data_IF_269328535964
#
_entry.id   IF_269328535964
#
_cell.length_a   1.000
_cell.length_b   1.000
_cell.length_c   1.000
_cell.angle_alpha   90.00
_cell.angle_beta   90.00
_cell.angle_gamma   90.00
#
_symmetry.space_group_name_H-M   'P 1'
#
loop_
_entity.id
_entity.type
_entity.pdbx_description
1 polymer ?
#
# COMPACT_ATOMS: atom_id res chain seq x y z
N UNK A 1 21.74 60.10 -30.35
CA UNK A 1 21.52 58.97 -30.48
C UNK A 1 21.88 58.12 -29.29
N UNK A 2 20.77 57.45 -28.48
CA UNK A 2 20.97 56.51 -27.28
C UNK A 2 20.10 55.56 -28.06
N UNK A 3 20.90 54.56 -28.18
CA UNK A 3 20.06 53.11 -28.84
C UNK A 3 19.46 52.46 -27.51
N UNK A 4 18.44 52.21 -27.42
CA UNK A 4 17.44 51.31 -26.10
C UNK A 4 17.79 49.62 -27.03
N UNK A 5 18.57 48.60 -26.34
CA UNK A 5 18.68 47.27 -26.66
C UNK A 5 16.93 46.99 -26.04
N UNK A 6 15.99 46.37 -26.52
CA UNK A 6 14.68 45.13 -25.47
C UNK A 6 15.25 44.22 -26.24
N UNK A 7 15.69 43.41 -24.41
CA UNK A 7 16.17 42.01 -24.54
C UNK A 7 14.80 41.45 -23.91
N UNK A 8 14.13 40.74 -25.01
CA UNK A 8 13.10 39.77 -25.04
C UNK A 8 13.95 38.57 -24.28
N UNK A 9 12.72 38.53 -23.05
CA UNK A 9 12.72 37.33 -21.85
C UNK A 9 11.96 36.19 -22.91
N UNK A 10 12.28 35.12 -22.69
CA UNK A 10 11.36 33.90 -23.49
C UNK A 10 11.25 33.30 -22.21
N UNK A 11 9.94 33.25 -21.75
CA UNK A 11 9.65 32.30 -20.90
C UNK A 11 8.95 31.01 -20.88
N UNK A 12 9.75 30.30 -20.67
CA UNK A 12 10.22 28.67 -20.69
C UNK A 12 8.54 28.10 -19.73
N UNK A 13 7.07 28.18 -20.65
CA UNK A 13 6.03 27.36 -19.84
C UNK A 13 6.31 26.13 -19.67
N UNK A 14 6.43 25.93 -18.53
CA UNK A 14 6.02 24.54 -17.98
C UNK A 14 4.91 24.07 -18.44
N UNK A 15 5.11 23.08 -19.08
CA UNK A 15 3.33 22.50 -19.81
C UNK A 15 3.08 21.56 -18.16
N UNK A 16 1.83 22.15 -17.81
CA UNK A 16 1.23 21.23 -16.71
C UNK A 16 0.86 19.99 -17.10
N UNK A 17 0.54 18.75 -15.96
CA UNK A 17 0.75 17.56 -15.68
C UNK A 17 -0.74 17.14 -16.71
N UNK A 18 -0.84 16.49 -17.84
CA UNK A 18 -1.81 16.13 -18.54
C UNK A 18 -2.78 14.63 -17.47
N UNK A 19 -3.98 15.38 -16.54
CA UNK A 19 -4.25 13.98 -15.65
C UNK A 19 -4.95 13.35 -16.84
N UNK A 20 -4.85 11.98 -16.63
CA UNK A 20 -5.04 10.67 -17.47
C UNK A 20 -7.17 11.11 -17.14
N UNK A 21 -7.78 10.52 -18.06
CA UNK A 21 -9.13 10.39 -17.64
C UNK A 21 -9.41 9.91 -16.52
N UNK A 22 -10.95 9.82 -15.48
CA UNK A 22 -10.86 9.33 -14.37
C UNK A 22 -10.86 7.80 -14.11
N UNK A 23 -9.61 7.14 -13.72
CA UNK A 23 -9.95 5.73 -13.50
C UNK A 23 -10.36 6.08 -11.74
N UNK A 24 -11.38 4.50 -11.24
CA UNK A 24 -11.41 4.43 -9.58
C UNK A 24 -9.98 4.58 -9.59
N UNK A 25 -9.60 5.34 -8.50
CA UNK A 25 -8.27 5.16 -7.36
C UNK A 25 -8.36 4.12 -7.06
N UNK A 26 -7.11 3.86 -6.99
CA UNK A 26 -6.19 2.40 -6.49
C UNK A 26 -6.71 2.20 -4.99
N UNK A 27 -7.19 1.26 -4.55
CA UNK A 27 -7.23 1.30 -3.16
C UNK A 27 -6.23 1.15 -2.13
N UNK A 28 -6.14 1.63 -1.05
CA UNK A 28 -4.73 1.60 -0.15
C UNK A 28 -4.63 0.60 0.16
N UNK A 29 -4.71 -0.04 0.07
CA UNK A 29 -3.99 -1.66 0.35
C UNK A 29 -3.32 -2.36 -0.90
N UNK A 30 -4.01 -1.99 -1.63
CA UNK A 30 -3.71 -2.37 -3.17
C UNK A 30 -2.03 -1.37 -3.72
N UNK A 31 -2.42 -0.25 -3.19
CA UNK A 31 -1.00 0.57 -3.45
C UNK A 31 -0.07 0.19 -2.43
N UNK A 32 -0.82 0.30 -1.12
CA UNK A 32 0.53 -0.52 -0.02
C UNK A 32 1.05 -2.25 -0.65
N UNK A 33 0.76 -2.91 -0.98
CA UNK A 33 1.06 -3.91 -1.31
C UNK A 33 2.22 -4.25 -2.45
N UNK A 34 1.69 -2.53 -3.82
CA UNK A 34 2.81 -2.68 -4.52
C UNK A 34 3.73 -1.47 -4.41
N UNK A 35 3.52 -0.60 -3.03
CA UNK A 35 4.57 0.02 -2.73
C UNK A 35 5.71 -0.48 -1.87
N UNK A 36 5.48 -1.29 -1.46
CA UNK A 36 6.44 -2.13 -0.21
C UNK A 36 7.05 -2.97 -1.10
N UNK A 37 6.32 -3.83 -1.93
CA UNK A 37 7.20 -4.79 -2.55
C UNK A 37 8.42 -4.31 -3.86
N UNK A 38 8.14 -2.87 -4.39
CA UNK A 38 8.46 -2.18 -5.46
C UNK A 38 9.99 -1.52 -5.00
N UNK A 39 11.10 -1.73 -5.20
CA UNK A 39 12.41 -1.34 -5.08
C UNK A 39 12.09 0.28 -5.80
N UNK A 40 11.39 0.23 -6.84
CA UNK A 40 11.68 1.16 -7.96
C UNK A 40 10.13 1.92 -7.80
N UNK A 41 9.99 3.17 -7.28
CA UNK A 41 8.74 3.89 -7.61
C UNK A 41 9.16 5.24 -8.63
N UNK A 42 7.92 5.09 -9.68
CA UNK A 42 8.42 6.85 -10.46
C UNK A 42 6.92 7.35 -11.29
N UNK A 43 7.31 8.73 -11.23
CA UNK A 43 5.80 9.23 -12.20
C UNK A 43 6.65 9.13 -13.39
N UNK A 44 6.28 8.73 -14.31
CA UNK A 44 6.88 8.55 -15.53
C UNK A 44 5.91 9.08 -17.16
N UNK A 45 6.27 9.29 -18.03
CA UNK A 45 5.15 10.39 -19.05
C UNK A 45 5.85 9.25 -20.40
N UNK A 46 5.15 8.67 -21.09
CA UNK A 46 5.12 7.60 -22.13
C UNK A 46 5.97 8.64 -23.39
N UNK A 47 6.96 7.17 -24.36
CA UNK A 47 7.18 8.61 -24.96
C UNK A 47 7.06 7.20 -26.47
N UNK A 48 6.98 6.41 -25.98
CA UNK A 48 7.13 5.05 -27.37
C UNK A 48 6.10 4.17 -26.29
N UNK A 49 4.78 3.91 -27.42
CA UNK A 49 4.31 2.48 -27.21
C UNK A 49 4.16 1.27 -28.49
N UNK A 50 4.66 0.17 -27.99
CA UNK A 50 5.05 -0.66 -29.51
C UNK A 50 3.89 -1.84 -28.48
N UNK A 51 3.12 -2.24 -29.53
CA UNK A 51 2.31 -3.49 -29.35
C UNK A 51 3.15 -4.81 -29.49
N UNK A 52 3.76 -5.77 -28.43
CA UNK A 52 4.21 -6.96 -29.34
C UNK A 52 3.01 -7.67 -29.80
N UNK A 53 4.10 -8.17 -31.13
CA UNK A 53 3.10 -9.22 -31.66
C UNK A 53 3.23 -10.49 -31.04
N UNK A 54 2.00 -11.71 -31.39
CA UNK A 54 2.35 -12.80 -30.49
C UNK A 54 2.92 -13.53 -30.46
N UNK A 55 4.00 -13.73 -31.04
CA UNK A 55 5.32 -14.39 -31.15
C UNK A 55 6.74 -13.99 -30.49
N UNK A 56 6.21 -12.91 -29.78
CA UNK A 56 7.26 -11.99 -29.43
C UNK A 56 6.96 -11.72 -27.63
N UNK A 57 5.26 -11.94 -27.37
CA UNK A 57 4.95 -12.03 -26.36
C UNK A 57 4.45 -13.63 -25.64
N UNK A 58 5.57 -14.23 -25.56
CA UNK A 58 5.27 -15.52 -25.29
C UNK A 58 4.93 -15.49 -23.35
N UNK A 59 4.36 -16.59 -23.38
CA UNK A 59 3.68 -16.61 -22.03
C UNK A 59 2.50 -15.97 -21.59
N UNK A 60 2.25 -15.03 -23.08
CA UNK A 60 1.01 -14.32 -22.06
C UNK A 60 -0.38 -14.78 -21.99
N UNK A 61 -1.29 -14.51 -21.39
CA UNK A 61 -2.71 -15.43 -21.26
C UNK A 61 -3.12 -14.71 -22.82
N UNK A 62 -4.42 -15.81 -23.40
CA UNK A 62 -5.31 -15.43 -24.09
C UNK A 62 -5.93 -14.09 -23.40
N UNK A 63 -6.74 -13.19 -24.26
CA UNK A 63 -7.46 -11.77 -23.92
C UNK A 63 -6.08 -11.16 -23.05
N UNK A 64 -5.14 -11.07 -23.25
CA UNK A 64 -3.83 -10.01 -22.83
C UNK A 64 -2.67 -9.94 -23.29
N UNK A 65 -2.68 -8.31 -23.79
CA UNK A 65 -1.65 -7.63 -24.73
C UNK A 65 -0.50 -7.15 -24.23
N UNK A 66 0.51 -7.48 -24.81
CA UNK A 66 1.85 -7.17 -24.16
C UNK A 66 1.86 -5.86 -24.69
N UNK A 67 2.66 -4.70 -24.41
CA UNK A 67 3.28 -4.01 -24.81
C UNK A 67 4.62 -3.21 -24.37
N UNK A 68 5.54 -3.36 -25.04
CA UNK A 68 6.52 -2.34 -24.49
C UNK A 68 6.96 -0.64 -24.62
N UNK A 69 7.10 -0.49 -23.65
CA UNK A 69 7.19 0.79 -23.66
C UNK A 69 8.19 1.68 -23.36
N UNK A 70 8.61 3.12 -23.63
CA UNK A 70 9.58 3.92 -23.63
C UNK A 70 8.87 4.83 -22.72
N UNK A 71 9.59 5.38 -21.77
CA UNK A 71 8.77 6.94 -21.15
C UNK A 71 10.04 7.82 -19.98
N UNK A 72 9.77 8.82 -20.84
CA UNK A 72 10.42 9.54 -19.72
C UNK A 72 10.68 9.73 -18.08
N UNK A 73 11.16 9.72 -17.17
CA UNK A 73 11.15 10.17 -15.70
C UNK A 73 10.59 11.33 -15.52
N UNK A 74 9.66 11.49 -14.86
CA UNK A 74 9.49 13.38 -14.83
C UNK A 74 9.84 12.83 -12.79
N UNK A 75 9.25 11.80 -12.26
CA UNK A 75 9.66 11.97 -10.96
C UNK A 75 10.09 11.07 -10.62
N UNK A 76 11.39 10.47 -9.94
CA UNK A 76 11.94 9.54 -9.09
C UNK A 76 11.74 9.36 -7.81
N UNK A 77 10.42 8.81 -7.02
CA UNK A 77 10.02 8.42 -6.28
C UNK A 77 10.35 7.42 -5.21
N UNK A 78 11.34 6.46 -5.41
CA UNK A 78 12.21 6.05 -5.07
C UNK A 78 12.94 4.49 -5.90
N UNK A 79 14.26 4.96 -5.35
CA UNK A 79 15.10 3.60 -6.36
C UNK A 79 16.21 3.15 -5.28
N UNK A 80 16.87 2.53 -5.42
CA UNK A 80 17.85 1.51 -4.93
C UNK A 80 19.17 2.22 -5.52
N UNK A 81 19.19 2.73 -6.23
CA UNK A 81 20.27 3.35 -7.51
C UNK A 81 19.43 4.76 -8.57
N UNK A 82 20.67 5.58 -8.99
CA UNK A 82 19.90 6.21 -9.96
C UNK A 82 19.42 5.41 -10.98
N UNK A 83 18.67 6.51 -11.48
CA UNK A 83 17.99 5.61 -12.79
C UNK A 83 18.43 6.88 -14.24
N UNK A 84 17.98 6.12 -15.28
CA UNK A 84 18.52 7.48 -16.03
C UNK A 84 17.23 8.12 -16.84
N UNK A 85 17.10 9.31 -17.37
CA UNK A 85 16.18 9.85 -17.49
C UNK A 85 15.02 9.55 -18.34
N UNK A 86 15.56 8.39 -19.25
CA UNK A 86 14.55 7.54 -19.84
C UNK A 86 14.64 6.23 -19.62
N UNK A 87 13.70 5.34 -19.33
CA UNK A 87 13.68 4.06 -19.00
C UNK A 87 12.98 3.69 -20.28
N UNK A 88 12.70 1.72 -20.32
CA UNK A 88 11.64 0.89 -20.24
C UNK A 88 11.04 0.08 -19.71
N UNK A 89 9.82 -0.46 -20.37
CA UNK A 89 9.41 -1.93 -19.39
C UNK A 89 8.41 -2.32 -20.13
N UNK A 90 8.27 -3.48 -19.96
CA UNK A 90 6.86 -4.20 -20.78
C UNK A 90 5.91 -4.42 -19.53
N UNK A 91 4.19 -4.27 -20.40
CA UNK A 91 3.06 -4.13 -19.70
C UNK A 91 1.88 -4.98 -20.37
N UNK A 92 1.67 -6.34 -19.31
CA UNK A 92 0.53 -6.79 -19.98
C UNK A 92 -0.74 -6.13 -19.10
N UNK A 93 -1.34 -6.17 -20.19
CA UNK A 93 -2.85 -5.15 -20.28
C UNK A 93 -3.84 -6.32 -21.02
N UNK A 94 -4.93 -6.39 -19.75
CA UNK A 94 -6.20 -7.18 -20.41
C UNK A 94 -7.12 -6.13 -21.65
N UNK A 95 -7.52 -7.06 -22.46
CA UNK A 95 -8.54 -6.65 -23.69
C UNK A 95 -9.26 -6.15 -23.16
N UNK A 96 -9.84 -4.37 -23.83
CA UNK A 96 -10.32 -3.75 -23.93
C UNK A 96 -11.79 -4.14 -24.44
N UNK A 97 -12.86 -3.54 -24.38
CA UNK A 97 -14.35 -4.05 -24.86
C UNK A 97 -13.64 -4.66 -26.41
N UNK A 98 -14.82 -5.75 -26.78
CA UNK A 98 -15.07 -6.42 -27.97
C UNK A 98 -13.87 -7.11 -27.97
N UNK A 99 -12.65 -7.46 -26.94
CA UNK A 99 -11.34 -7.76 -26.94
C UNK A 99 -10.74 -7.29 -28.04
N UNK A 100 -10.46 -6.36 -28.40
CA UNK A 100 -9.81 -5.64 -28.44
C UNK A 100 -8.24 -5.33 -27.83
N UNK A 101 -7.07 -4.84 -28.57
CA UNK A 101 -6.17 -4.40 -27.57
C UNK A 101 -6.61 -3.32 -26.51
N UNK A 102 -6.26 -2.77 -25.35
CA UNK A 102 -6.47 -1.22 -24.64
C UNK A 102 -5.76 -0.15 -25.73
N UNK A 103 -6.28 0.93 -25.54
CA UNK A 103 -5.43 1.89 -26.07
C UNK A 103 -4.05 2.14 -25.14
N UNK A 104 -3.30 2.18 -25.31
CA UNK A 104 -1.83 3.09 -24.38
C UNK A 104 -1.78 4.39 -25.10
N UNK A 105 -1.57 5.54 -24.92
CA UNK A 105 -1.50 6.81 -25.58
C UNK A 105 -0.08 7.18 -25.21
N UNK A 106 0.76 7.70 -26.12
CA UNK A 106 1.97 8.38 -26.02
C UNK A 106 1.71 9.66 -25.29
N UNK A 107 2.73 10.17 -24.19
CA UNK A 107 2.37 11.26 -23.62
C UNK A 107 1.70 11.30 -22.72
N UNK A 108 1.01 9.94 -22.40
CA UNK A 108 0.28 9.73 -20.72
C UNK A 108 0.82 9.59 -19.61
N UNK A 109 0.78 10.04 -18.40
CA UNK A 109 1.34 10.03 -17.35
C UNK A 109 0.83 8.56 -16.73
N UNK A 110 1.85 7.79 -15.72
CA UNK A 110 1.70 6.64 -15.21
C UNK A 110 2.50 6.99 -13.60
N UNK A 111 2.09 6.06 -12.68
CA UNK A 111 2.90 5.84 -11.36
C UNK A 111 3.30 4.37 -11.82
N UNK A 112 4.50 4.12 -11.99
CA UNK A 112 5.34 2.72 -12.40
C UNK A 112 5.82 2.17 -10.88
N UNK A 113 5.48 1.02 -10.33
CA UNK A 113 5.69 0.48 -9.30
C UNK A 113 6.58 -0.87 -9.79
N UNK A 114 8.67 -1.03 -10.14
CA UNK A 114 9.20 -1.60 -10.75
C UNK A 114 10.69 -2.31 -10.23
N UNK A 115 11.21 -3.09 -10.52
CA UNK A 115 12.52 -3.37 -10.13
C UNK A 115 13.37 -3.00 -11.19
N UNK A 116 14.70 -2.68 -10.81
CA UNK A 116 15.61 -2.38 -11.94
C UNK A 116 16.00 -3.84 -12.60
N UNK A 117 16.02 -4.13 -13.75
CA UNK A 117 16.80 -5.13 -14.87
C UNK A 117 18.59 -5.09 -14.70
N UNK A 118 19.05 -6.11 -13.68
CA UNK A 118 20.72 -6.34 -13.88
C UNK A 118 21.22 -6.50 -15.31
N UNK A 119 22.03 -5.37 -15.80
CA UNK A 119 22.71 -5.22 -16.40
C UNK A 119 22.29 -4.44 -17.60
N UNK A 120 21.07 -4.00 -17.47
CA UNK A 120 20.32 -3.22 -18.46
C UNK A 120 19.68 -2.04 -17.48
N UNK A 121 21.26 -1.17 -17.76
CA UNK A 121 20.77 0.35 -17.41
C UNK A 121 19.23 1.24 -18.23
N UNK A 122 18.48 1.98 -17.48
CA UNK A 122 17.61 2.31 -18.39
C UNK A 122 16.08 0.94 -17.97
N UNK A 123 16.47 0.03 -17.83
CA UNK A 123 15.04 -0.90 -18.39
C UNK A 123 14.64 -1.36 -16.82
N UNK A 124 13.45 -1.45 -16.53
CA UNK A 124 12.47 -1.76 -15.04
C UNK A 124 11.87 -2.94 -15.25
N UNK A 125 11.66 -3.63 -14.82
CA UNK A 125 10.75 -5.04 -14.46
C UNK A 125 9.35 -4.34 -13.74
N UNK A 126 8.07 -4.11 -13.87
CA UNK A 126 7.12 -4.08 -13.21
C UNK A 126 6.97 -5.19 -12.18
N UNK A 127 6.43 -5.11 -10.72
CA UNK A 127 6.83 -5.86 -10.32
C UNK A 127 5.04 -7.02 -10.05
N UNK A 128 4.26 -6.12 -10.91
CA UNK A 128 3.23 -6.98 -11.12
C UNK A 128 2.74 -6.26 -12.56
N UNK A 129 1.23 -7.52 -13.04
CA UNK A 129 1.43 -7.08 -13.93
C UNK A 129 0.20 -5.68 -14.08
N UNK A 130 -0.27 -5.28 -13.00
CA UNK A 130 -1.14 -4.06 -12.36
C UNK A 130 -0.43 -2.73 -12.02
N UNK A 131 0.49 -3.05 -11.72
CA UNK A 131 2.02 -2.28 -11.16
C UNK A 131 2.30 -0.85 -11.97
N UNK A 132 1.43 -0.40 -13.43
CA UNK A 132 1.66 0.63 -13.77
C UNK A 132 -0.03 1.43 -13.54
N UNK A 133 -0.14 2.54 -12.85
CA UNK A 133 -0.96 3.01 -12.39
C UNK A 133 -1.57 4.19 -12.91
N UNK A 134 -2.64 4.77 -13.36
CA UNK A 134 -2.87 5.96 -13.67
C UNK A 134 -2.24 7.00 -12.94
N UNK A 135 -1.60 8.22 -13.33
CA UNK A 135 -1.37 9.28 -12.53
C UNK A 135 -2.68 10.06 -12.23
N UNK A 136 -2.29 10.31 -11.05
CA UNK A 136 -2.87 11.93 -10.22
C UNK A 136 -2.02 12.05 -9.16
N UNK A 137 -2.26 13.32 -8.80
CA UNK A 137 -1.44 13.78 -7.76
C UNK A 137 -1.84 13.46 -6.57
N UNK A 138 -3.23 12.95 -5.95
CA UNK A 138 -3.74 12.35 -4.98
C UNK A 138 -3.12 11.03 -5.04
N UNK A 139 -3.07 9.99 -6.49
CA UNK A 139 -2.29 9.13 -6.65
C UNK A 139 -1.23 8.82 -5.70
N UNK A 140 -0.18 9.78 -6.55
CA UNK A 140 1.12 10.27 -6.15
C UNK A 140 1.54 10.54 -4.60
N UNK A 141 0.40 11.20 -4.12
CA UNK A 141 0.67 11.86 -2.64
C UNK A 141 0.76 10.59 -1.56
N UNK A 142 -0.85 9.50 -1.97
CA UNK A 142 -0.79 8.45 -1.33
C UNK A 142 0.22 7.86 -1.47
N UNK A 143 1.06 7.09 -2.42
CA UNK A 143 2.21 6.48 -2.67
C UNK A 143 3.22 6.77 -2.04
N UNK A 144 3.59 8.30 -2.22
CA UNK A 144 4.61 8.69 -0.89
C UNK A 144 4.24 8.88 0.28
N UNK A 145 2.94 9.36 0.44
CA UNK A 145 2.91 8.75 2.07
C UNK A 145 2.83 7.09 2.58
N UNK A 146 2.58 5.86 2.09
CA UNK A 146 2.91 4.89 2.56
C UNK A 146 4.35 4.17 2.34
N UNK A 147 5.06 5.46 1.45
CA UNK A 147 6.23 5.18 1.21
C UNK A 147 7.18 6.12 2.44
N UNK A 148 6.44 7.00 3.04
CA UNK A 148 7.24 7.64 4.02
C UNK A 148 6.86 6.87 5.40
N UNK A 149 6.04 6.33 5.68
CA UNK A 149 5.66 6.15 6.72
C UNK A 149 6.45 4.79 6.70
N UNK A 150 6.64 3.80 6.11
CA UNK A 150 7.35 2.36 5.38
C UNK A 150 9.12 2.64 5.79
N UNK A 151 9.41 3.79 5.23
CA UNK A 151 10.81 4.24 5.81
C UNK A 151 11.05 5.74 6.90
N UNK A 152 10.26 5.85 7.79
CA UNK A 152 10.06 6.25 9.22
C UNK A 152 11.30 5.87 10.27
N UNK A 153 11.64 6.21 10.95
CA UNK A 153 12.63 5.30 11.79
C UNK A 153 11.99 4.50 12.68
N UNK A 154 10.83 4.35 12.84
CA UNK A 154 9.88 3.28 13.32
C UNK A 154 8.88 3.15 13.07
N UNK A 155 9.03 2.51 11.38
CA UNK A 155 7.88 1.65 10.60
C UNK A 155 6.74 0.85 11.25
N UNK A 156 5.64 0.65 11.22
CA UNK A 156 4.51 -0.41 11.75
C UNK A 156 5.49 -1.70 11.63
N UNK A 157 5.37 -2.61 12.07
CA UNK A 157 6.02 -4.09 12.05
C UNK A 157 4.59 -4.85 10.92
N UNK A 158 5.68 -5.72 10.24
CA UNK A 158 4.57 -6.54 9.50
C UNK A 158 4.15 -7.80 10.56
N UNK A 159 2.67 -7.45 10.69
CA UNK A 159 1.87 -8.63 11.78
C UNK A 159 2.31 -9.79 10.86
N UNK A 160 2.46 -11.02 11.61
CA UNK A 160 2.82 -12.40 11.09
C UNK A 160 1.68 -13.24 11.60
N UNK A 161 0.86 -12.95 12.94
CA UNK A 161 -0.16 -13.71 13.62
C UNK A 161 -0.25 -13.20 15.23
N UNK A 162 -1.19 -14.12 15.73
CA UNK A 162 -1.81 -13.60 17.23
C UNK A 162 -0.79 -14.59 17.45
N UNK A 163 -0.21 -13.97 18.99
CA UNK A 163 0.28 -14.67 19.68
C UNK A 163 -0.65 -15.23 20.97
N UNK A 164 -0.31 -14.67 22.61
CA UNK A 164 -1.35 -14.95 23.54
C UNK A 164 -2.18 -13.49 23.79
N UNK A 165 -3.71 -14.33 24.11
CA UNK A 165 -4.45 -13.31 24.72
C UNK A 165 -4.71 -13.32 26.21
N UNK A 166 -5.20 -12.51 27.17
CA UNK A 166 -5.57 -12.55 28.27
C UNK A 166 -6.78 -11.32 28.45
N UNK A 167 -7.34 -11.83 29.28
CA UNK A 167 -8.83 -11.22 29.69
C UNK A 167 -9.02 -11.31 31.42
N UNK A 168 -8.48 -9.73 31.85
CA UNK A 168 -8.79 -9.72 33.31
C UNK A 168 -9.81 -8.46 33.89
N UNK A 169 -10.75 -9.16 34.49
CA UNK A 169 -11.84 -8.63 35.28
C UNK A 169 -11.31 -7.52 36.08
N UNK A 170 -12.37 -5.96 35.76
CA UNK A 170 -11.45 -5.38 37.01
C UNK A 170 -12.46 -5.18 38.61
N UNK A 171 -12.51 -4.40 39.18
CA UNK A 171 -13.44 -4.17 40.23
C UNK A 171 -14.60 -4.16 40.23
N UNK A 172 -15.14 -3.34 39.72
CA UNK A 172 -16.44 -3.15 39.29
C UNK A 172 -17.15 -4.26 37.96
N UNK A 173 -18.32 -4.47 38.15
CA UNK A 173 -19.19 -5.17 37.04
C UNK A 173 -19.22 -4.70 35.60
N UNK A 174 -18.85 -5.35 35.50
CA UNK A 174 -19.16 -4.71 33.33
C UNK A 174 -17.72 -4.21 33.51
N UNK A 175 -16.28 -3.81 34.08
CA UNK A 175 -15.15 -3.42 34.01
C UNK A 175 -14.19 -4.05 33.76
N UNK A 176 -13.58 -4.40 32.78
CA UNK A 176 -12.28 -5.40 32.16
C UNK A 176 -11.39 -4.61 31.25
N UNK A 177 -10.11 -5.52 31.45
CA UNK A 177 -9.25 -5.60 30.14
C UNK A 177 -9.00 -6.88 29.29
N UNK A 178 -8.84 -6.74 27.74
CA UNK A 178 -8.32 -7.61 27.25
C UNK A 178 -6.87 -6.97 26.44
N UNK A 179 -6.06 -8.02 26.87
CA UNK A 179 -5.07 -7.67 26.12
C UNK A 179 -4.52 -8.83 24.80
N UNK A 180 -4.45 -8.87 23.78
CA UNK A 180 -4.04 -9.70 22.48
C UNK A 180 -2.47 -9.55 22.31
N UNK A 181 -1.93 -10.03 22.03
CA UNK A 181 -0.48 -9.96 21.80
C UNK A 181 0.12 -10.58 20.27
N UNK A 182 0.39 -9.53 19.10
CA UNK A 182 0.53 -10.14 17.94
C UNK A 182 1.87 -10.49 17.53
N UNK A 183 2.46 -11.57 16.78
CA UNK A 183 3.34 -11.79 16.45
C UNK A 183 3.85 -11.02 15.20
N UNK A 184 5.47 -10.77 15.49
CA UNK A 184 5.76 -9.79 14.03
C UNK A 184 7.05 -10.41 13.35
N UNK A 185 7.22 -9.96 12.16
CA UNK A 185 8.37 -10.72 11.71
C UNK A 185 9.80 -9.83 11.97
N UNK A 186 10.09 -9.20 12.51
CA UNK A 186 11.23 -8.82 13.57
C UNK A 186 11.57 -8.65 14.66
N UNK A 187 9.98 -9.86 15.35
CA UNK A 187 10.41 -9.92 16.88
C UNK A 187 9.83 -8.58 18.07
N UNK A 188 9.58 -7.01 17.07
CA UNK A 188 8.96 -6.19 17.97
C UNK A 188 7.74 -6.71 18.59
N UNK A 189 7.16 -6.11 20.18
CA UNK A 189 6.19 -6.11 20.69
C UNK A 189 5.39 -5.68 19.81
N UNK A 190 4.02 -5.96 19.45
CA UNK A 190 2.90 -5.70 19.35
C UNK A 190 1.72 -5.69 19.65
N UNK A 191 0.63 -5.03 20.85
CA UNK A 191 -0.25 -5.46 21.48
C UNK A 191 -1.66 -4.44 20.98
N UNK A 192 -2.70 -5.44 21.24
CA UNK A 192 -4.18 -4.78 21.22
C UNK A 192 -5.00 -4.88 22.81
N UNK A 193 -5.13 -3.54 22.90
CA UNK A 193 -5.60 -3.63 24.27
C UNK A 193 -7.18 -2.67 23.93
N UNK A 194 -7.84 -3.81 25.03
CA UNK A 194 -9.62 -3.01 24.62
C UNK A 194 -9.85 -3.04 26.43
N UNK A 195 -10.31 -1.99 26.45
CA UNK A 195 -10.71 -1.16 27.88
C UNK A 195 -12.40 -1.24 27.91
N UNK A 196 -12.88 -2.31 29.02
CA UNK A 196 -14.45 -1.97 29.05
C UNK A 196 -14.52 -1.27 30.78
N UNK A 197 -15.53 -0.19 30.52
CA UNK A 197 -16.12 0.69 31.86
C UNK A 197 -17.78 0.11 31.92
N UNK A 198 -18.30 0.56 32.87
CA UNK A 198 -19.65 0.48 32.83
C UNK A 198 -20.52 1.78 32.34
N UNK A 199 -21.45 1.25 31.73
CA UNK A 199 -21.98 2.65 31.01
C UNK A 199 -21.40 3.41 29.80
N UNK A 200 -19.78 2.97 29.70
CA UNK A 200 -19.05 3.31 28.42
C UNK A 200 -19.11 2.16 27.21
N UNK A 201 -19.01 3.41 25.99
CA UNK A 201 -18.60 2.27 25.06
C UNK A 201 -17.22 1.74 24.86
N UNK A 202 -16.79 -0.01 24.83
CA UNK A 202 -15.76 -0.19 24.69
C UNK A 202 -14.65 0.17 23.49
N UNK A 203 -13.40 0.52 24.71
CA UNK A 203 -12.40 1.49 23.53
C UNK A 203 -11.11 0.43 23.30
N UNK A 204 -10.54 0.49 22.54
CA UNK A 204 -9.26 -0.28 22.11
C UNK A 204 -8.25 0.54 21.34
N UNK A 205 -7.39 0.16 21.46
CA UNK A 205 -5.90 1.01 21.39
C UNK A 205 -4.74 -0.18 20.62
N UNK A 206 -3.63 0.23 20.14
CA UNK A 206 -2.57 -0.61 19.20
C UNK A 206 -1.25 0.39 20.42
N UNK A 207 -0.36 -0.91 20.76
CA UNK A 207 0.55 -0.18 21.07
C UNK A 207 1.83 -0.87 20.44
N UNK A 208 2.74 -0.09 20.27
CA UNK A 208 3.97 -0.71 19.26
C UNK A 208 5.38 -0.83 19.92
N UNK A 209 5.05 -0.95 21.46
CA UNK A 209 5.86 -0.76 22.43
C UNK A 209 5.27 -2.25 23.56
N UNK A 210 6.57 -2.14 24.14
CA UNK A 210 6.30 -2.33 25.75
C UNK A 210 5.44 -1.92 27.00
N UNK A 211 5.30 -0.76 26.45
CA UNK A 211 4.46 0.27 27.03
C UNK A 211 3.83 1.24 26.82
N UNK A 212 2.55 0.64 27.24
CA UNK A 212 1.09 1.17 26.54
C UNK A 212 1.00 2.94 26.94
N UNK A 213 1.19 3.25 26.08
CA UNK A 213 0.78 5.21 26.32
C UNK A 213 -0.92 5.08 26.41
N UNK A 214 -1.16 5.61 27.51
CA UNK A 214 -2.18 6.39 27.68
C UNK A 214 -2.94 7.11 26.59
N UNK A 215 -2.37 7.54 25.76
CA UNK A 215 -2.77 8.45 24.79
C UNK A 215 -3.21 7.19 23.58
N UNK A 216 -2.74 6.32 23.61
CA UNK A 216 -2.92 4.90 22.25
C UNK A 216 -4.12 4.69 22.05
N UNK A 217 -4.42 5.05 20.78
CA UNK A 217 -6.03 4.63 19.96
C UNK A 217 -5.56 3.81 19.40
N UNK A 218 -6.95 3.76 18.16
CA UNK A 218 -7.12 2.56 17.14
C UNK A 218 -6.39 3.17 15.90
N UNK A 219 -5.63 3.00 14.87
CA UNK A 219 -4.93 3.49 14.05
C UNK A 219 -6.03 4.01 12.72
N UNK A 220 -5.75 5.23 12.48
CA UNK A 220 -6.81 5.99 11.32
C UNK A 220 -6.41 5.08 10.12
N UNK A 221 -7.77 4.99 9.48
CA UNK A 221 -7.74 4.36 7.96
C UNK A 221 -7.00 4.77 6.81
N UNK A 222 -6.54 4.03 6.35
CA UNK A 222 -6.02 4.41 5.07
C UNK A 222 -4.12 5.13 5.71
N UNK A 223 -3.73 4.22 6.54
CA UNK A 223 -1.75 4.31 7.34
C UNK A 223 -1.40 3.35 7.31
N UNK A 224 0.01 3.06 7.34
CA UNK A 224 0.18 2.07 7.21
C UNK A 224 0.36 0.65 8.57
N UNK A 225 -0.17 1.55 9.77
CA UNK A 225 -0.59 0.89 10.86
C UNK A 225 -1.62 0.31 10.50
N UNK A 226 -2.92 0.47 10.13
CA UNK A 226 -4.27 0.14 10.17
C UNK A 226 -4.13 -0.84 8.92
N UNK A 227 -3.21 -0.49 8.10
CA UNK A 227 -2.94 -1.38 6.72
C UNK A 227 -2.42 -2.92 7.15
N UNK A 228 -1.18 -2.47 8.08
CA UNK A 228 -0.64 -3.75 8.69
C UNK A 228 -1.42 -4.76 9.55
N UNK A 229 -2.59 -4.13 10.24
CA UNK A 229 -3.38 -4.65 10.57
C UNK A 229 -4.81 -5.50 10.06
N UNK A 230 -5.44 -4.40 9.88
CA UNK A 230 -6.69 -4.42 9.02
C UNK A 230 -6.40 -6.04 7.79
N UNK A 231 -5.37 -5.75 7.10
CA UNK A 231 -4.60 -6.90 6.07
C UNK A 231 -4.29 -7.72 6.50
N UNK A 232 -3.53 -8.34 7.60
CA UNK A 232 -2.86 -9.50 8.41
C UNK A 232 -3.40 -10.28 9.43
N UNK A 233 -4.78 -9.51 10.15
CA UNK A 233 -4.90 -9.95 11.43
C UNK A 233 -6.27 -11.36 10.71
N UNK A 234 -6.02 -12.61 11.10
CA UNK A 234 -7.36 -13.76 10.52
C UNK A 234 -9.09 -12.96 10.90
N UNK A 235 -9.45 -14.26 10.09
CA UNK A 235 -11.16 -13.43 10.62
C UNK A 235 -11.87 -13.75 11.66
N UNK A 236 -10.77 -14.58 12.59
CA UNK A 236 -11.44 -15.14 14.26
C UNK A 236 -10.16 -15.53 14.69
N UNK A 237 -10.13 -15.29 15.95
CA UNK A 237 -8.86 -15.32 16.81
C UNK A 237 -8.81 -17.00 16.81
N UNK A 238 -6.99 -17.39 16.48
CA UNK A 238 -6.69 -18.54 17.10
C UNK A 238 -7.22 -19.30 18.37
N UNK A 239 -7.55 -20.67 18.35
CA UNK A 239 -7.65 -21.02 19.82
C UNK A 239 -6.75 -21.38 20.61
N UNK A 240 -5.23 -21.57 20.10
CA UNK A 240 -4.46 -21.42 20.60
C UNK A 240 -3.87 -20.31 21.06
N UNK A 241 -4.48 -18.89 21.22
CA UNK A 241 -4.21 -17.90 21.94
C UNK A 241 -4.79 -17.64 23.08
N UNK A 242 -5.52 -18.48 23.37
CA UNK A 242 -6.44 -18.41 24.42
C UNK A 242 -5.53 -19.00 25.03
N UNK A 243 -5.36 -18.90 26.95
CA UNK A 243 -4.27 -19.53 27.78
C UNK A 243 -5.04 -21.17 28.20
N UNK A 244 -4.83 -21.88 28.13
CA UNK A 244 -5.21 -23.20 28.74
C UNK A 244 -6.30 -23.02 29.81
N UNK A 245 -5.91 -22.85 30.91
CA UNK A 245 -6.38 -22.20 32.02
C UNK A 245 -7.58 -20.87 31.78
N UNK A 246 -8.01 -20.92 30.53
CA UNK A 246 -9.06 -19.30 30.67
C UNK A 246 -10.18 -20.12 31.21
N UNK A 247 -11.42 -19.42 31.76
CA UNK A 247 -12.83 -19.63 31.69
C UNK A 247 -13.05 -19.64 30.91
N UNK A 248 -14.43 -20.55 30.71
CA UNK A 248 -15.63 -20.27 29.22
C UNK A 248 -15.85 -18.87 28.99
N UNK A 249 -15.98 -18.11 30.53
CA UNK A 249 -16.15 -16.64 30.09
C UNK A 249 -15.12 -15.58 29.69
N UNK A 250 -13.97 -15.83 29.96
CA UNK A 250 -13.04 -15.10 29.68
C UNK A 250 -12.43 -15.64 28.40
N UNK A 251 -12.47 -16.90 28.02
CA UNK A 251 -12.59 -17.54 26.16
C UNK A 251 -13.68 -16.58 25.84
N UNK A 252 -14.89 -16.58 26.19
CA UNK A 252 -15.98 -15.85 25.41
C UNK A 252 -15.63 -13.91 25.44
N UNK A 253 -14.93 -13.47 26.05
CA UNK A 253 -14.63 -11.69 26.59
C UNK A 253 -13.73 -11.74 25.33
N UNK A 254 -12.76 -12.70 25.42
CA UNK A 254 -11.32 -12.03 24.64
C UNK A 254 -12.15 -12.66 23.18
N UNK A 255 -12.85 -13.28 22.83
CA UNK A 255 -13.31 -13.39 21.56
C UNK A 255 -13.90 -12.54 21.10
N UNK A 256 -15.23 -11.83 21.99
CA UNK A 256 -15.80 -10.77 21.58
C UNK A 256 -15.15 -9.31 21.51
N UNK A 257 -14.14 -9.20 22.63
CA UNK A 257 -13.23 -8.13 22.19
C UNK A 257 -12.54 -8.25 20.67
N UNK A 258 -12.01 -9.03 20.68
CA UNK A 258 -11.13 -9.26 19.09
C UNK A 258 -11.85 -9.01 18.09
N UNK A 259 -13.08 -9.25 18.18
CA UNK A 259 -13.90 -9.19 16.47
C UNK A 259 -14.24 -7.86 16.68
N UNK A 260 -14.38 -6.93 18.11
CA UNK A 260 -14.86 -5.57 18.22
C UNK A 260 -13.01 -5.03 17.63
N UNK A 261 -12.22 -5.15 17.65
CA UNK A 261 -11.16 -4.25 17.00
C UNK A 261 -11.37 -4.86 15.50
N UNK A 262 -11.67 -6.13 15.15
CA UNK A 262 -11.96 -6.19 13.79
C UNK A 262 -13.44 -5.26 12.60
N UNK A 263 -14.33 -5.39 13.25
CA UNK A 263 -15.09 -4.35 13.28
C UNK A 263 -14.72 -3.18 13.38
N UNK A 264 -13.87 -2.84 14.09
CA UNK A 264 -13.91 -1.11 14.29
C UNK A 264 -12.12 -0.70 12.78
N UNK A 265 -11.37 -2.19 12.96
CA UNK A 265 -10.51 -1.55 11.50
C UNK A 265 -11.50 -2.01 10.06
N UNK A 266 -12.29 -2.44 9.61
CA UNK A 266 -13.12 -2.38 8.68
C UNK A 266 -12.74 -3.63 7.77
N UNK A 267 -12.92 -3.98 6.69
CA UNK A 267 -12.17 -4.87 5.61
C UNK A 267 -11.12 -4.27 4.85
N UNK A 268 -9.92 -4.58 5.44
CA UNK A 268 -8.63 -4.46 4.32
C UNK A 268 -8.85 -3.54 2.95
N UNK A 269 -10.06 -4.25 2.19
CA UNK A 269 -10.16 -3.51 0.88
C UNK A 269 -9.06 -3.79 -0.13
N UNK A 270 -8.42 -4.63 -0.05
CA UNK A 270 -7.62 -5.75 -0.77
C UNK A 270 -8.32 -6.11 -1.70
N UNK A 271 -8.44 -5.65 -3.62
CA UNK A 271 -9.02 -6.18 -4.45
C UNK A 271 -8.08 -7.22 -5.90
N UNK A 272 -6.91 -7.22 -5.27
CA UNK A 272 -5.56 -7.60 -5.88
C UNK A 272 -5.62 -8.89 -5.00
N UNK A 273 -5.06 -10.06 -5.72
CA UNK A 273 -4.28 -11.43 -5.28
C UNK A 273 -3.08 -10.89 -5.10
N UNK A 274 -2.37 -11.55 -3.79
CA UNK A 274 -0.88 -11.33 -3.53
C UNK A 274 -0.27 -12.44 -4.83
N UNK A 275 0.87 -11.43 -5.19
CA UNK A 275 1.83 -12.17 -6.17
C UNK A 275 2.75 -13.07 -5.24
#
# INVERSE_FOLDING_TARGET
MRTFLIGTLLAAAAAAPRESPPHPMTGYADMADLALAAPVAAHVRTTDVIQLKKEQAVGVPSGVFRFYVAADVVSLIRSPQPLPARISYVVDLPAGPAGKPPRLVKGADYLILAAPVAGHLGEVRLIAPNAQLSYSTAEEDRLRGILHEAMSATPPPRITGIGRAFHVPGSLPGESETQIFLQTSDGRPVSLSILRRPGETPRWSVALSEIVDAAAAPPAHNTLLWYRLACSLPPSLPVQSIPEGATDGDAAAIRADYRLVLDSLGPCGRTRARS
#
